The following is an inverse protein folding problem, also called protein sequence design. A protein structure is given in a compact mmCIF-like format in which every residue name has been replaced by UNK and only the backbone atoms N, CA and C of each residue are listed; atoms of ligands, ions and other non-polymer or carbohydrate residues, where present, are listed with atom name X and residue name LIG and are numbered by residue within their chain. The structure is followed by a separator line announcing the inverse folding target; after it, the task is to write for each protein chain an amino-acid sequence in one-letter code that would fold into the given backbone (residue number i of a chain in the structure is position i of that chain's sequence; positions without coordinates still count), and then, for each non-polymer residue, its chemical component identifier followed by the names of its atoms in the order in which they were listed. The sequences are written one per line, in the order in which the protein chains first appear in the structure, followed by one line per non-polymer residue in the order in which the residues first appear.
data_IF_512528004927
#
_entry.id   IF_512528004927
#
_cell.length_a   1.000
_cell.length_b   1.000
_cell.length_c   1.000
_cell.angle_alpha   90.00
_cell.angle_beta   90.00
_cell.angle_gamma   90.00
#
_symmetry.space_group_name_H-M   'P 1'
#
loop_
_entity.id
_entity.type
_entity.pdbx_description
1 polymer ?
#
# COMPACT_ATOMS: atom_id res chain seq x y z
N UNK A 1 10.40 16.73 -2.73
CA UNK A 1 10.51 15.30 -2.63
C UNK A 1 10.49 14.49 -3.61
N UNK A 2 11.27 13.61 -3.43
CA UNK A 2 11.85 12.83 -4.64
C UNK A 2 11.28 11.78 -5.13
N UNK A 3 10.92 11.41 -6.50
CA UNK A 3 9.77 10.22 -7.03
C UNK A 3 10.76 9.37 -7.26
N UNK A 4 10.35 7.92 -5.94
CA UNK A 4 11.63 6.93 -6.36
C UNK A 4 10.22 5.99 -7.26
N UNK A 5 10.84 5.11 -8.37
CA UNK A 5 9.97 4.30 -9.18
C UNK A 5 11.14 2.87 -9.22
N UNK A 6 10.10 1.79 -9.03
CA UNK A 6 10.52 0.49 -8.95
C UNK A 6 9.55 -0.19 -9.78
N UNK A 7 10.21 -0.69 -10.87
CA UNK A 7 9.78 -1.93 -12.13
C UNK A 7 10.01 -3.49 -11.64
N UNK A 8 8.84 -3.98 -12.03
CA UNK A 8 8.87 -5.61 -12.26
C UNK A 8 8.49 -5.67 -13.23
N UNK A 9 8.59 -6.90 -13.83
CA UNK A 9 7.82 -8.21 -14.71
C UNK A 9 7.61 -9.42 -14.50
N UNK A 10 6.30 -9.73 -14.23
CA UNK A 10 5.82 -10.79 -13.44
C UNK A 10 4.87 -12.03 -14.65
N UNK A 11 5.35 -12.70 -14.78
CA UNK A 11 4.58 -13.85 -15.46
C UNK A 11 3.27 -14.55 -15.21
N UNK A 12 1.99 -13.40 -14.55
CA UNK A 12 0.78 -14.19 -14.07
C UNK A 12 0.05 -13.20 -14.89
N UNK A 13 -1.69 -13.42 -15.03
CA UNK A 13 -2.81 -13.13 -14.81
C UNK A 13 -2.91 -11.81 -14.04
N UNK A 14 -3.45 -10.61 -14.61
CA UNK A 14 -3.35 -9.38 -13.73
C UNK A 14 -4.07 -9.77 -12.52
N UNK A 15 -5.51 -10.51 -12.76
CA UNK A 15 -6.08 -10.67 -11.09
C UNK A 15 -5.11 -11.59 -10.25
N UNK A 16 -4.50 -11.95 -10.25
CA UNK A 16 -3.64 -13.15 -9.64
C UNK A 16 -2.90 -11.86 -9.02
N UNK A 17 -2.00 -10.27 -9.93
CA UNK A 17 -0.81 -9.60 -9.37
C UNK A 17 -2.22 -8.90 -8.15
N UNK A 18 -2.82 -8.61 -8.71
CA UNK A 18 -3.91 -7.99 -7.70
C UNK A 18 -4.18 -8.14 -6.71
N UNK A 19 -4.76 -9.36 -6.94
CA UNK A 19 -5.02 -9.94 -5.76
C UNK A 19 -3.99 -10.11 -4.62
N UNK A 20 -2.64 -10.67 -5.07
CA UNK A 20 -1.31 -10.65 -4.35
C UNK A 20 -1.33 -9.47 -3.46
N UNK A 21 -1.00 -8.58 -3.99
CA UNK A 21 -1.01 -6.85 -3.60
C UNK A 21 -1.91 -6.88 -2.78
N UNK A 22 -3.32 -7.00 -2.61
CA UNK A 22 -4.05 -6.47 -1.64
C UNK A 22 -4.79 -7.65 -0.52
N UNK A 23 -4.99 -8.87 -1.31
CA UNK A 23 -5.92 -9.77 -0.12
C UNK A 23 -5.03 -9.84 1.13
N UNK A 24 -5.88 -10.30 1.93
CA UNK A 24 -5.07 -10.20 3.24
C UNK A 24 -3.81 -11.29 3.75
N UNK A 25 -4.24 -12.73 3.16
CA UNK A 25 -2.98 -13.76 3.69
C UNK A 25 -1.57 -13.92 2.77
N UNK A 26 -2.10 -12.95 1.61
CA UNK A 26 -1.11 -12.43 0.45
C UNK A 26 -0.01 -11.40 0.96
N UNK A 27 -0.48 -10.22 0.92
CA UNK A 27 -0.41 -9.40 1.58
C UNK A 27 0.64 -9.36 2.63
N UNK A 28 0.29 -9.91 4.58
CA UNK A 28 1.55 -10.03 5.23
C UNK A 28 2.46 -11.21 4.64
N UNK A 29 2.69 -11.98 3.40
CA UNK A 29 3.62 -12.82 3.17
C UNK A 29 4.81 -11.53 2.69
N UNK A 30 3.88 -11.44 1.60
CA UNK A 30 5.11 -10.01 0.79
C UNK A 30 5.30 -9.06 1.44
N UNK A 31 4.74 -8.34 2.00
CA UNK A 31 5.25 -7.48 3.03
C UNK A 31 5.88 -8.25 4.50
N UNK A 32 6.01 -9.19 4.89
CA UNK A 32 6.75 -10.20 6.00
C UNK A 32 8.54 -9.82 5.51
N UNK A 33 9.04 -9.69 4.43
CA UNK A 33 9.99 -9.21 4.12
C UNK A 33 10.78 -8.14 4.71
N UNK A 34 9.64 -7.11 4.74
CA UNK A 34 10.36 -5.76 5.53
C UNK A 34 9.36 -5.73 6.75
N UNK A 35 8.53 -6.37 7.17
CA UNK A 35 7.61 -6.50 8.58
C UNK A 35 7.16 -7.52 9.37
N UNK A 36 7.60 -8.49 9.56
CA UNK A 36 7.03 -9.79 9.74
C UNK A 36 5.31 -9.44 10.34
N UNK A 37 4.38 -10.10 10.25
CA UNK A 37 3.37 -9.83 10.53
C UNK A 37 2.57 -9.09 9.72
N UNK A 38 2.99 -7.54 9.28
CA UNK A 38 2.25 -6.34 9.18
C UNK A 38 1.07 -7.54 8.52
N UNK A 39 -0.07 -6.11 9.00
CA UNK A 39 -1.40 -6.27 8.23
C UNK A 39 -2.18 -5.07 8.40
N UNK A 40 -3.27 -4.99 7.42
CA UNK A 40 -3.74 -3.95 6.82
C UNK A 40 -5.48 -3.81 7.66
N UNK A 41 -5.77 -2.85 7.62
CA UNK A 41 -7.05 -2.46 8.14
C UNK A 41 -8.03 -1.60 7.78
N UNK A 42 -8.59 -1.91 6.45
CA UNK A 42 -9.56 -1.23 5.75
C UNK A 42 -10.52 -1.82 4.90
N UNK A 43 -11.87 -1.28 4.39
CA UNK A 43 -12.58 -1.70 3.65
C UNK A 43 -12.46 -1.83 1.80
N UNK A 44 -11.06 -1.52 1.48
CA UNK A 44 -10.76 -1.39 0.55
C UNK A 44 -11.34 -0.52 -0.60
N UNK A 45 -12.14 0.25 -0.22
CA UNK A 45 -12.58 1.49 -1.19
C UNK A 45 -12.32 2.41 -1.38
N UNK A 46 -12.33 3.08 -2.66
CA UNK A 46 -11.76 4.10 -2.33
C UNK A 46 -12.59 5.64 -2.07
N UNK A 47 -11.87 6.11 -1.26
CA UNK A 47 -11.50 7.16 -0.45
C UNK A 47 -11.41 6.92 1.38
N UNK A 48 -11.85 5.19 1.41
CA UNK A 48 -11.52 4.77 2.33
C UNK A 48 -10.39 5.11 3.21
N UNK A 49 -10.70 4.97 4.26
CA UNK A 49 -8.89 4.90 5.40
C UNK A 49 -8.36 3.50 5.22
N UNK A 50 -7.04 3.39 5.14
CA UNK A 50 -6.34 2.08 5.17
C UNK A 50 -5.17 2.43 6.45
N UNK A 51 -5.04 1.41 7.50
CA UNK A 51 -4.25 1.36 8.42
C UNK A 51 -3.41 0.41 8.67
N UNK A 52 -2.08 0.35 7.73
CA UNK A 52 -1.07 -0.42 7.65
C UNK A 52 -0.38 -0.41 9.07
N UNK A 53 0.00 -1.89 9.65
CA UNK A 53 0.09 -1.98 11.10
C UNK A 53 1.15 -2.94 10.98
N UNK A 54 2.27 -2.87 12.17
CA UNK A 54 2.66 -3.78 12.43
C UNK A 54 2.21 -4.41 13.70
N UNK A 55 3.15 -5.94 14.48
CA UNK A 55 2.58 -6.46 14.99
C UNK A 55 2.40 -5.91 17.01
N UNK A 56 3.10 -5.14 16.56
CA UNK A 56 3.74 -3.89 18.14
C UNK A 56 2.80 -3.15 18.03
N UNK A 57 2.09 -2.47 17.12
CA UNK A 57 0.85 -1.54 17.46
C UNK A 57 1.47 -0.07 16.94
N UNK A 58 2.39 -0.14 16.07
CA UNK A 58 2.87 0.85 15.35
C UNK A 58 2.58 1.16 13.94
N UNK A 59 2.56 1.67 12.99
CA UNK A 59 1.95 1.91 11.45
C UNK A 59 1.94 3.22 11.23
N UNK A 60 1.22 3.45 10.47
CA UNK A 60 0.52 4.66 9.42
C UNK A 60 -0.75 4.82 9.27
N UNK A 61 -1.32 5.27 8.95
CA UNK A 61 -2.53 5.97 8.05
C UNK A 61 -2.73 6.81 6.81
N UNK A 62 -2.89 5.88 6.14
CA UNK A 62 -3.76 6.57 4.84
C UNK A 62 -4.92 7.05 3.92
N UNK A 63 -4.91 7.19 3.00
CA UNK A 63 -6.36 6.97 1.93
C UNK A 63 -6.38 6.55 0.93
N UNK A 64 -7.26 5.61 0.15
CA UNK A 64 -7.20 5.19 -0.75
C UNK A 64 -7.49 6.21 -1.70
N UNK A 65 -6.81 6.99 -2.35
CA UNK A 65 -6.80 8.17 -3.09
C UNK A 65 -7.80 7.95 -4.63
N UNK A 66 -6.94 7.00 -5.21
CA UNK A 66 -7.72 6.03 -6.32
C UNK A 66 -8.09 4.60 -6.38
N UNK A 67 -8.74 3.64 -7.24
CA UNK A 67 -8.62 2.39 -6.55
C UNK A 67 -9.44 2.16 -8.34
N UNK A 68 -8.64 1.54 -9.27
CA UNK A 68 -8.91 0.81 -10.38
C UNK A 68 -8.41 -0.54 -10.17
N UNK A 69 -9.57 -1.34 -10.22
CA UNK A 69 -9.45 -2.65 -10.02
C UNK A 69 -8.68 -3.36 -10.96
N UNK A 70 -7.55 -4.20 -10.98
CA UNK A 70 -6.77 -5.01 -11.58
C UNK A 70 -5.71 -3.59 -12.86
N UNK A 71 -5.89 -2.32 -12.54
CA UNK A 71 -5.06 -1.40 -13.10
C UNK A 71 -4.05 -0.72 -11.84
N UNK A 72 -4.80 0.06 -11.42
CA UNK A 72 -3.80 1.17 -10.58
C UNK A 72 -4.88 1.13 -9.11
N UNK A 73 -3.48 1.30 -8.30
CA UNK A 73 -3.80 1.53 -6.24
C UNK A 73 -3.31 3.13 -6.74
N UNK A 74 -3.93 3.87 -5.84
CA UNK A 74 -2.85 5.16 -4.95
C UNK A 74 -3.46 5.39 -3.86
N UNK A 75 -2.35 5.39 -2.84
CA UNK A 75 -2.13 5.96 -1.55
C UNK A 75 -1.62 7.24 -0.96
N UNK A 76 -2.58 7.37 -0.53
CA UNK A 76 -1.76 9.23 0.00
C UNK A 76 -1.69 9.11 1.67
N UNK A 77 -0.56 9.01 2.43
CA UNK A 77 -0.64 9.04 3.47
C UNK A 77 -0.33 9.58 4.09
N UNK A 78 -1.01 10.02 5.10
CA UNK A 78 -1.81 10.82 6.14
C UNK A 78 -0.56 11.53 7.60
N UNK A 79 -0.81 10.27 8.21
CA UNK A 79 0.04 10.05 9.37
C UNK A 79 0.38 8.58 10.37
N UNK A 80 0.68 8.83 11.77
CA UNK A 80 1.67 7.40 12.15
C UNK A 80 0.50 7.06 13.08
N UNK A 81 0.59 5.63 14.02
CA UNK A 81 0.05 5.05 14.31
C UNK A 81 0.82 4.46 15.60
N UNK A 82 0.62 4.70 16.62
CA UNK A 82 1.70 3.85 17.99
C UNK A 82 0.46 3.88 19.04
N UNK A 83 0.53 2.60 19.35
CA UNK A 83 -0.04 1.97 20.72
C UNK A 83 -1.64 1.82 20.33
N UNK A 84 -1.60 1.27 18.69
CA UNK A 84 -2.64 0.87 17.95
C UNK A 84 -3.59 2.34 17.86
N UNK A 85 -3.65 3.66 18.35
CA UNK A 85 -3.72 4.79 17.43
C UNK A 85 -3.36 5.43 16.69
N UNK A 86 -4.41 6.12 16.05
CA UNK A 86 -3.47 7.17 15.10
C UNK A 86 -3.15 8.40 16.26
N UNK A 87 -1.99 8.93 15.85
CA UNK A 87 -1.44 10.47 16.58
C UNK A 87 -1.39 11.83 16.05
N UNK A 88 -1.88 12.79 16.11
CA UNK A 88 -1.85 13.99 15.92
C UNK A 88 -0.20 14.27 15.04
N UNK A 89 -0.50 15.03 13.86
CA UNK A 89 0.67 15.43 13.04
C UNK A 89 1.48 16.18 14.05
N UNK A 90 2.81 15.48 14.28
CA UNK A 90 4.23 16.24 15.05
C UNK A 90 4.68 17.06 13.59
N UNK A 91 5.71 17.44 14.35
CA UNK A 91 6.99 17.85 13.12
C UNK A 91 7.37 17.16 11.96
N UNK A 92 7.26 15.65 12.55
CA UNK A 92 8.26 14.91 11.90
C UNK A 92 7.14 13.99 10.57
N UNK A 93 6.20 13.93 11.26
CA UNK A 93 5.05 13.29 10.29
C UNK A 93 4.41 13.93 9.03
N UNK A 94 4.52 15.21 9.95
CA UNK A 94 4.57 16.81 8.74
C UNK A 94 5.55 16.81 7.36
N UNK A 95 6.04 16.09 7.60
CA UNK A 95 7.29 16.23 6.50
C UNK A 95 7.24 15.23 5.13
N UNK A 96 6.22 14.59 5.76
CA UNK A 96 5.89 13.01 4.81
C UNK A 96 4.21 13.00 4.03
N UNK A 97 3.53 13.87 5.76
CA UNK A 97 2.22 13.64 5.44
C UNK A 97 1.68 13.99 4.08
N UNK A 98 1.01 13.52 2.98
CA UNK A 98 0.53 13.72 1.97
C UNK A 98 1.46 13.15 0.54
N UNK A 99 2.46 12.46 1.31
CA UNK A 99 3.20 11.42 0.14
C UNK A 99 2.40 10.50 -0.49
N UNK A 100 2.55 10.23 -2.03
CA UNK A 100 1.98 9.36 -2.66
C UNK A 100 2.57 8.02 -2.95
N UNK A 101 1.81 7.00 -2.42
CA UNK A 101 2.27 5.87 -2.81
C UNK A 101 1.13 4.81 -3.70
N UNK A 102 2.34 4.75 -5.09
CA UNK A 102 1.39 4.06 -6.20
C UNK A 102 1.78 2.79 -6.63
N UNK A 103 0.99 2.12 -7.45
CA UNK A 103 0.96 1.10 -7.93
C UNK A 103 0.09 0.83 -9.37
N UNK A 104 0.78 0.39 -10.45
CA UNK A 104 0.41 0.28 -11.55
C UNK A 104 0.71 -0.79 -12.51
N UNK A 105 -0.16 -1.30 -12.74
CA UNK A 105 -0.30 -2.67 -13.37
C UNK A 105 -0.99 -2.57 -14.84
N UNK A 106 0.15 -3.00 -15.45
CA UNK A 106 0.23 -3.10 -17.06
C UNK A 106 0.42 -3.84 -17.99
N UNK A 107 -0.93 -4.80 -18.70
CA UNK A 107 -0.67 -6.08 -19.14
C UNK A 107 0.10 -5.92 -20.57
N UNK A 108 1.20 -6.72 -20.26
CA UNK A 108 1.98 -6.93 -21.46
C UNK A 108 1.63 -8.70 -21.83
N UNK A 109 1.15 -9.07 -22.81
CA UNK A 109 1.09 -10.20 -23.19
C UNK A 109 0.49 -11.00 -21.92
N UNK A 110 1.09 -11.85 -21.85
CA UNK A 110 1.43 -13.50 -20.73
C UNK A 110 2.23 -12.41 -19.28
N UNK A 111 2.62 -11.31 -19.39
CA UNK A 111 2.75 -10.56 -18.36
C UNK A 111 2.44 -9.38 -17.61
N UNK A 112 2.61 -8.99 -16.63
CA UNK A 112 2.46 -7.54 -15.74
C UNK A 112 3.44 -6.65 -15.63
N UNK A 113 3.83 -5.64 -15.96
CA UNK A 113 4.88 -4.45 -15.73
C UNK A 113 3.99 -4.22 -14.59
N UNK A 114 4.56 -4.25 -13.36
CA UNK A 114 4.25 -3.85 -12.05
C UNK A 114 5.35 -2.45 -12.14
N UNK A 115 4.71 -1.01 -11.82
CA UNK A 115 5.17 -0.37 -11.42
C UNK A 115 5.31 0.79 -10.28
N UNK A 116 5.43 0.57 -9.18
CA UNK A 116 5.64 1.50 -8.09
C UNK A 116 6.21 2.47 -7.90
#
# INVERSE_FOLDING_TARGET
METLEFKIRIKAPVQKVWSVLWEEETYKKWTGVFCEGSYTITDWGQGDKVHFMSPNGEGMYSIIETKIPNEYMAFKHLGEIKDFKEIPLNEETKKWSGAMETYRLTQDDEFIDLIA
#
